data_IF_259962864548
#
_entry.id   IF_259962864548
#
_cell.length_a   1.000
_cell.length_b   1.000
_cell.length_c   1.000
_cell.angle_alpha   90.00
_cell.angle_beta   90.00
_cell.angle_gamma   90.00
#
_symmetry.space_group_name_H-M   'P 1'
#
loop_
_entity.id
_entity.type
_entity.pdbx_description
1 polymer ?
#
# COMPACT_ATOMS: atom_id res chain seq x y z
N UNK A 1 -14.27 -12.28 -8.87
CA UNK A 1 -15.17 -11.30 -8.47
C UNK A 1 -15.95 -12.63 -7.45
N UNK A 2 -15.79 -12.47 -5.62
CA UNK A 2 -16.65 -13.21 -4.89
C UNK A 2 -17.97 -12.31 -4.74
N UNK A 3 -19.01 -13.35 -4.61
CA UNK A 3 -20.51 -12.31 -4.30
C UNK A 3 -19.99 -11.71 -3.18
N UNK A 4 -20.50 -10.73 -2.45
CA UNK A 4 -20.28 -9.93 -1.10
C UNK A 4 -21.60 -10.63 -0.46
N UNK A 5 -20.99 -10.92 0.52
CA UNK A 5 -22.24 -11.16 1.52
C UNK A 5 -23.09 -10.16 1.56
N UNK A 6 -24.45 -10.09 1.91
CA UNK A 6 -25.53 -9.31 2.31
C UNK A 6 -25.08 -7.97 3.47
N UNK A 7 -25.55 -7.50 3.87
CA UNK A 7 -25.70 -6.18 5.13
C UNK A 7 -25.84 -6.99 6.46
N UNK A 8 -27.07 -7.69 6.57
CA UNK A 8 -27.26 -8.57 7.75
C UNK A 8 -26.33 -9.57 8.20
N UNK A 9 -25.65 -10.46 7.08
CA UNK A 9 -24.82 -11.19 7.26
C UNK A 9 -23.41 -10.63 7.95
N UNK A 10 -23.20 -9.32 6.94
CA UNK A 10 -22.10 -8.92 7.55
C UNK A 10 -22.55 -8.46 9.33
N UNK A 11 -23.10 -7.65 9.30
CA UNK A 11 -23.73 -7.69 10.37
C UNK A 11 -24.06 -8.20 11.96
N UNK A 12 -24.14 -9.32 11.35
CA UNK A 12 -24.26 -10.74 12.34
C UNK A 12 -22.78 -11.74 12.59
N UNK A 13 -21.83 -11.67 11.14
CA UNK A 13 -20.72 -11.84 11.82
C UNK A 13 -19.53 -10.63 12.31
N UNK A 14 -19.94 -9.28 12.41
CA UNK A 14 -19.70 -8.54 13.10
C UNK A 14 -19.92 -8.65 14.93
N UNK A 15 -21.18 -8.84 14.91
CA UNK A 15 -21.67 -9.22 16.26
C UNK A 15 -21.10 -10.95 16.95
N UNK A 16 -21.34 -11.45 16.22
CA UNK A 16 -21.43 -12.72 16.53
C UNK A 16 -19.87 -13.70 16.73
N UNK A 17 -19.10 -13.38 15.68
CA UNK A 17 -18.49 -14.49 14.86
C UNK A 17 -16.96 -12.96 14.34
N UNK A 18 -16.38 -11.73 14.91
CA UNK A 18 -15.72 -10.63 14.59
C UNK A 18 -14.53 -11.28 13.74
N UNK A 19 -13.71 -12.85 14.71
CA UNK A 19 -12.96 -13.38 13.62
C UNK A 19 -13.19 -13.81 12.46
N UNK A 20 -14.17 -14.43 11.88
CA UNK A 20 -14.50 -14.58 10.90
C UNK A 20 -15.13 -13.41 9.66
N UNK A 21 -15.04 -11.87 10.01
CA UNK A 21 -15.54 -11.11 9.46
C UNK A 21 -14.12 -10.54 8.83
N UNK A 22 -12.71 -10.65 10.08
CA UNK A 22 -11.68 -10.19 9.54
C UNK A 22 -11.10 -11.40 8.43
N UNK A 23 -11.20 -12.62 9.03
CA UNK A 23 -11.06 -13.60 8.12
C UNK A 23 -11.08 -13.64 6.41
N UNK A 24 -13.07 -13.08 6.29
CA UNK A 24 -13.43 -12.77 5.09
C UNK A 24 -12.90 -11.42 4.60
N UNK A 25 -12.49 -10.47 5.44
CA UNK A 25 -12.19 -9.63 4.43
C UNK A 25 -10.43 -9.48 4.24
N UNK A 26 -9.64 -10.31 4.97
CA UNK A 26 -8.34 -10.78 4.22
C UNK A 26 -8.58 -11.32 2.94
N UNK A 27 -9.50 -12.34 3.24
CA UNK A 27 -10.00 -13.36 1.81
C UNK A 27 -10.32 -12.29 0.26
N UNK A 28 -11.05 -11.65 0.66
CA UNK A 28 -11.48 -10.47 -0.42
C UNK A 28 -10.05 -9.64 -0.91
N UNK A 29 -9.74 -8.99 -0.08
CA UNK A 29 -8.07 -8.45 -0.03
C UNK A 29 -7.52 -8.72 -1.07
N UNK A 30 -7.51 -10.57 -0.71
CA UNK A 30 -6.02 -11.01 -1.39
C UNK A 30 -6.56 -11.66 -2.66
N UNK A 31 -7.98 -11.62 -3.13
CA UNK A 31 -8.55 -12.01 -4.60
C UNK A 31 -8.65 -10.91 -5.53
N UNK A 32 -8.59 -9.71 -4.88
CA UNK A 32 -8.62 -8.26 -5.46
C UNK A 32 -6.62 -8.15 -5.85
N UNK A 33 -5.90 -8.18 -4.86
CA UNK A 33 -4.28 -8.70 -5.32
C UNK A 33 -4.07 -9.50 -6.60
N UNK A 34 -4.56 -10.73 -5.97
CA UNK A 34 -4.39 -11.82 -7.27
C UNK A 34 -5.40 -11.51 -8.67
N UNK A 35 -6.38 -10.84 -8.62
CA UNK A 35 -7.08 -10.51 -9.89
C UNK A 35 -5.98 -9.46 -10.82
N UNK A 36 -5.46 -8.24 -9.65
CA UNK A 36 -4.53 -7.58 -10.09
C UNK A 36 -3.49 -7.85 -11.14
N UNK A 37 -2.93 -6.60 -12.29
CA UNK A 37 -1.99 -6.85 -12.77
C UNK A 37 -0.65 -7.03 -12.13
N UNK A 38 0.14 -7.88 -12.81
CA UNK A 38 1.24 -7.87 -11.86
C UNK A 38 2.75 -6.75 -11.92
N UNK A 39 2.00 -5.71 -12.27
CA UNK A 39 2.87 -4.41 -12.03
C UNK A 39 2.54 -3.71 -11.29
N UNK A 40 0.80 -3.93 -10.79
CA UNK A 40 0.66 -3.36 -9.62
C UNK A 40 0.51 -4.31 -8.37
N UNK A 41 0.27 -5.31 -8.00
CA UNK A 41 0.42 -6.28 -7.24
C UNK A 41 1.64 -5.94 -6.19
N UNK A 42 2.83 -5.58 -6.38
CA UNK A 42 3.84 -5.23 -4.81
C UNK A 42 3.37 -3.95 -4.28
N UNK A 43 2.34 -3.27 -5.08
CA UNK A 43 2.01 -1.77 -4.81
C UNK A 43 0.65 -2.23 -3.78
N UNK A 44 -0.02 -2.94 -4.48
CA UNK A 44 -1.20 -3.36 -3.54
C UNK A 44 -0.98 -3.74 -2.26
N UNK A 45 0.08 -4.84 -2.75
CA UNK A 45 0.34 -5.79 -1.14
C UNK A 45 0.76 -4.71 -0.18
N UNK A 46 2.06 -4.21 -0.21
CA UNK A 46 2.54 -3.17 0.61
C UNK A 46 1.34 -1.70 0.56
N UNK A 47 0.26 -1.55 -0.17
CA UNK A 47 -0.89 -0.72 0.95
C UNK A 47 -1.27 -1.95 1.63
N UNK A 48 -2.07 -2.86 1.73
CA UNK A 48 -2.57 -3.76 2.48
C UNK A 48 -1.60 -4.16 3.95
N UNK A 49 -0.87 -4.15 3.77
CA UNK A 49 0.54 -4.02 4.92
C UNK A 49 0.39 -2.73 6.00
N UNK A 50 0.60 -1.80 4.80
CA UNK A 50 0.62 -0.84 5.69
C UNK A 50 -0.64 -0.25 6.57
N UNK A 51 -2.00 -0.55 5.77
CA UNK A 51 -3.19 -0.27 6.05
C UNK A 51 -3.60 -0.87 7.44
N UNK A 52 -2.52 -2.21 7.91
CA UNK A 52 -2.97 -3.20 8.64
C UNK A 52 -2.34 -2.78 9.94
N UNK A 53 -0.83 -2.32 9.71
CA UNK A 53 0.09 -2.11 10.82
C UNK A 53 -0.59 -0.77 11.15
N UNK A 54 -1.24 0.23 10.60
CA UNK A 54 -2.01 1.08 10.83
C UNK A 54 -3.36 1.08 11.93
N UNK A 55 -3.76 0.14 11.33
CA UNK A 55 -5.05 -0.17 11.98
C UNK A 55 -4.71 -0.80 13.29
N UNK A 56 -3.76 -1.86 13.59
CA UNK A 56 -3.13 -2.12 14.98
C UNK A 56 -3.15 -1.43 15.78
N UNK A 57 -2.15 -0.22 15.25
CA UNK A 57 -1.95 0.96 16.77
C UNK A 57 -3.39 1.55 16.49
N UNK A 58 -5.10 1.37 16.43
CA UNK A 58 -6.02 1.94 16.37
C UNK A 58 -6.24 1.10 18.12
N UNK A 59 -6.75 2.08 18.76
CA UNK A 59 -7.58 1.64 19.54
C UNK A 59 -9.17 1.87 20.48
N UNK A 60 -9.70 2.63 19.30
CA UNK A 60 -10.98 2.66 18.78
C UNK A 60 -11.63 2.20 17.72
N UNK A 61 -12.42 2.14 16.85
CA UNK A 61 -13.23 2.14 15.98
C UNK A 61 -13.52 3.22 15.59
N UNK A 62 -13.22 4.21 16.05
CA UNK A 62 -13.48 5.60 15.28
C UNK A 62 -12.08 6.26 14.74
N UNK A 63 -11.14 5.71 15.34
CA UNK A 63 -10.12 5.73 14.76
C UNK A 63 -9.02 4.78 13.73
N UNK A 64 -9.86 3.73 13.71
CA UNK A 64 -9.62 2.92 12.76
C UNK A 64 -10.29 3.22 11.04
N UNK A 65 -11.75 3.73 11.30
CA UNK A 65 -12.80 4.68 10.24
C UNK A 65 -11.74 6.16 9.87
N UNK A 66 -11.21 6.55 10.80
CA UNK A 66 -10.10 7.71 10.33
C UNK A 66 -9.03 7.63 9.66
N UNK A 67 -8.14 6.70 10.06
CA UNK A 67 -6.79 6.08 9.27
C UNK A 67 -7.88 5.71 8.10
N UNK A 68 -9.02 4.54 7.84
CA UNK A 68 -8.91 4.04 6.76
C UNK A 68 -9.35 5.09 5.56
N UNK A 69 -10.09 5.90 6.00
CA UNK A 69 -10.41 6.93 5.20
C UNK A 69 -9.26 8.31 4.45
N UNK A 70 -8.34 8.40 5.31
CA UNK A 70 -7.63 9.34 5.43
C UNK A 70 -6.99 8.89 4.38
N UNK A 71 -6.41 7.21 4.67
CA UNK A 71 -5.42 7.05 3.20
C UNK A 71 -6.43 6.78 1.68
N UNK A 72 -7.45 6.31 1.85
CA UNK A 72 -8.52 6.20 0.74
C UNK A 72 -8.49 7.94 0.25
N UNK A 73 -8.51 9.02 0.94
CA UNK A 73 -8.63 10.35 0.54
C UNK A 73 -7.40 10.69 -0.36
N UNK A 74 -6.22 10.25 0.42
CA UNK A 74 -4.45 10.46 -0.12
C UNK A 74 -4.63 9.67 -1.30
N UNK A 75 -5.11 8.68 -1.80
CA UNK A 75 -5.09 8.26 -2.82
C UNK A 75 -5.67 8.61 -4.01
N UNK A 76 -6.87 8.85 -3.53
CA UNK A 76 -7.56 10.11 -4.28
C UNK A 76 -7.75 11.15 -4.79
N UNK A 77 -6.45 11.87 -4.24
CA UNK A 77 -6.12 12.84 -4.52
C UNK A 77 -4.45 12.75 -5.20
N UNK A 78 -3.98 11.55 -4.79
CA UNK A 78 -3.34 11.11 -5.84
C UNK A 78 -3.47 10.61 -7.61
N UNK A 79 -4.23 10.56 -7.65
CA UNK A 79 -5.35 9.82 -8.64
C UNK A 79 -5.37 11.26 -9.15
N UNK A 80 -6.07 12.04 -8.57
CA UNK A 80 -6.35 13.49 -9.34
C UNK A 80 -5.11 14.43 -9.76
N UNK A 81 -4.24 14.41 -9.02
CA UNK A 81 -2.98 15.28 -9.67
C UNK A 81 -2.45 14.35 -11.25
N UNK A 82 -2.17 12.71 -11.01
CA UNK A 82 -1.75 12.16 -11.77
C UNK A 82 -2.76 12.69 -12.99
N UNK A 83 -4.06 12.59 -12.73
CA UNK A 83 -5.14 12.65 -14.06
C UNK A 83 -4.89 14.45 -14.54
N UNK A 84 -5.04 15.35 -14.02
CA UNK A 84 -5.02 16.77 -14.01
C UNK A 84 -3.37 17.27 -14.28
N UNK A 85 -2.70 17.27 -12.99
CA UNK A 85 -1.46 17.51 -13.55
C UNK A 85 -0.14 16.60 -13.52
N UNK A 86 0.10 15.23 -14.39
CA UNK A 86 0.35 14.26 -15.07
C UNK A 86 2.20 14.75 -14.88
N UNK A 87 2.84 15.87 -15.28
CA UNK A 87 3.91 16.61 -15.36
C UNK A 87 4.56 17.17 -14.29
N UNK A 88 3.53 18.07 -13.20
CA UNK A 88 3.91 18.02 -11.89
C UNK A 88 4.24 16.88 -11.35
N UNK A 89 3.61 16.31 -10.95
CA UNK A 89 3.58 14.19 -10.02
C UNK A 89 4.58 13.90 -10.44
N UNK A 90 5.76 13.77 -11.77
CA UNK A 90 6.55 13.16 -12.39
C UNK A 90 7.68 13.34 -12.04
N UNK A 91 7.44 15.20 -12.00
CA UNK A 91 8.92 15.80 -11.87
C UNK A 91 9.15 15.65 -10.77
N UNK A 92 8.91 15.31 -9.31
CA UNK A 92 9.69 15.74 -7.85
C UNK A 92 10.42 13.87 -7.81
N UNK A 93 11.12 13.96 -9.43
CA UNK A 93 11.95 12.90 -8.85
C UNK A 93 13.06 13.19 -8.04
N UNK A 94 13.17 12.97 -6.45
CA UNK A 94 14.64 12.75 -5.67
C UNK A 94 15.57 12.70 -6.92
N UNK A 95 16.97 13.15 -6.81
CA UNK A 95 18.27 12.93 -7.52
C UNK A 95 18.67 11.55 -6.55
N UNK A 96 18.99 10.45 -7.14
CA UNK A 96 19.85 9.37 -6.90
C UNK A 96 21.21 9.85 -6.58
N UNK A 97 21.73 10.00 -5.72
CA UNK A 97 22.97 10.27 -5.32
C UNK A 97 23.58 8.89 -4.92
N UNK A 98 24.45 8.48 -6.06
CA UNK A 98 25.53 7.16 -6.13
C UNK A 98 26.56 7.31 -4.78
N UNK A 99 26.37 6.97 -3.84
CA UNK A 99 27.38 6.62 -2.62
C UNK A 99 28.83 6.37 -3.33
N UNK A 100 29.78 6.90 -3.88
CA UNK A 100 31.16 6.38 -4.27
C UNK A 100 31.63 5.88 -2.52
N UNK A 101 31.34 3.94 -2.33
CA UNK A 101 32.41 4.05 -1.42
C UNK A 101 33.77 4.28 -1.85
N UNK A 102 34.55 4.73 -0.89
CA UNK A 102 36.08 5.24 -1.68
C UNK A 102 37.05 4.11 -2.13
N UNK A 103 38.50 4.58 -2.77
CA UNK A 103 38.78 4.49 -3.77
C UNK A 103 39.55 3.07 -4.13
N UNK A 104 39.15 2.61 -5.47
CA UNK A 104 40.01 1.56 -6.13
C UNK A 104 41.58 2.19 -6.07
N UNK A 105 42.18 1.33 -5.25
CA UNK A 105 43.48 1.69 -5.48
C UNK A 105 43.93 0.64 -6.92
N UNK A 106 43.49 0.76 -7.88
CA UNK A 106 44.66 0.46 -8.92
C UNK A 106 45.74 1.02 -9.08
N UNK A 107 46.83 0.29 -8.48
CA UNK A 107 48.42 0.69 -8.42
C UNK A 107 48.83 0.40 -10.09
N UNK A 108 48.84 1.25 -11.08
CA UNK A 108 50.14 1.43 -11.92
C UNK A 108 51.41 1.87 -11.86
N UNK A 109 52.14 0.92 -11.62
CA UNK A 109 53.21 1.50 -11.25
C UNK A 109 53.95 1.48 -13.15
N UNK A 110 53.89 2.41 -13.60
CA UNK A 110 54.99 2.87 -14.80
C UNK A 110 55.69 2.43 -14.80
N UNK A 111 56.69 1.57 -15.36
CA UNK A 111 58.19 1.30 -15.93
C UNK A 111 58.68 2.57 -16.17
N UNK A 112 60.38 2.63 -15.67
CA UNK A 112 60.89 3.20 -16.62
C UNK A 112 62.57 2.46 -16.28
#
# INVERSE_FOLDING_TARGET
>A
MTKLPDFDQLLWLAENEPSKLDALQKKLNQEVIDESSAASKPKLVSLLDHLEKKLSLCKTPYQRYQIVSSMMYQKLSSLNDVLNHPDEFYQHKATVLTFANGPSQTGTKKVR
#
